data_IF_165469023101
#
_entry.id   IF_165469023101
#
_cell.length_a   1.000
_cell.length_b   1.000
_cell.length_c   1.000
_cell.angle_alpha   90.00
_cell.angle_beta   90.00
_cell.angle_gamma   90.00
#
_symmetry.space_group_name_H-M   'P 1'
#
loop_
_entity.id
_entity.type
_entity.pdbx_description
1 polymer ?
#
# COMPACT_ATOMS: atom_id res chain seq x y z
N UNK A 1 40.98 -16.25 11.89
CA UNK A 1 39.63 -15.79 12.13
C UNK A 1 38.93 -15.06 11.70
N UNK A 2 38.05 -14.63 10.73
CA UNK A 2 37.24 -14.14 10.07
C UNK A 2 36.06 -13.83 10.95
N UNK A 3 35.12 -13.52 11.99
CA UNK A 3 33.99 -13.55 12.61
C UNK A 3 32.83 -12.59 11.24
N UNK A 4 32.25 -13.31 10.61
CA UNK A 4 31.39 -12.64 9.22
C UNK A 4 30.64 -12.08 10.34
N UNK A 5 30.26 -11.00 10.89
CA UNK A 5 29.10 -10.38 11.06
C UNK A 5 27.85 -9.92 10.36
N UNK A 6 27.19 -10.79 10.54
CA UNK A 6 26.14 -11.17 9.45
C UNK A 6 24.98 -9.50 9.88
N UNK A 7 25.25 -8.64 9.31
CA UNK A 7 24.43 -7.41 9.66
C UNK A 7 22.83 -7.90 9.37
N UNK A 8 23.06 -8.08 10.38
CA UNK A 8 20.74 -8.19 10.58
C UNK A 8 20.65 -7.03 9.88
N UNK A 9 19.94 -6.92 8.84
CA UNK A 9 19.35 -6.37 7.78
C UNK A 9 18.00 -5.73 9.06
N UNK A 10 17.78 -4.51 9.47
CA UNK A 10 16.81 -3.72 10.38
C UNK A 10 15.76 -4.04 9.31
N UNK A 11 14.66 -4.61 10.45
CA UNK A 11 13.21 -5.05 9.37
C UNK A 11 12.59 -3.03 9.55
N UNK A 12 11.76 -2.67 8.11
CA UNK A 12 11.24 -1.77 8.24
C UNK A 12 9.57 -1.86 8.32
N UNK A 13 8.90 -0.82 8.74
CA UNK A 13 7.81 -1.33 8.31
C UNK A 13 7.50 -0.28 7.05
N UNK A 14 6.41 -1.32 6.05
CA UNK A 14 6.26 -0.29 4.81
C UNK A 14 4.66 -0.56 4.79
N UNK A 15 4.53 0.97 4.18
CA UNK A 15 2.99 1.10 3.65
C UNK A 15 2.91 1.08 2.21
N UNK A 16 1.88 -0.15 2.05
CA UNK A 16 1.81 -0.26 0.79
C UNK A 16 0.14 -0.12 0.04
N UNK A 17 0.00 1.11 -1.09
CA UNK A 17 -1.62 1.24 -1.18
C UNK A 17 -1.69 0.48 -2.65
N UNK A 18 -3.20 0.07 -2.51
CA UNK A 18 -3.44 -1.15 -3.45
C UNK A 18 -4.48 -0.30 -4.55
N UNK A 19 -4.48 -0.43 -5.34
CA UNK A 19 -5.81 0.25 -6.38
C UNK A 19 -6.09 -1.07 -7.49
N UNK A 20 -7.39 -0.89 -7.76
CA UNK A 20 -7.76 -1.75 -9.08
C UNK A 20 -9.33 -1.50 -9.20
N UNK A 21 -9.31 -1.19 -10.96
CA UNK A 21 -10.73 -1.28 -11.23
C UNK A 21 -12.00 -1.75 -12.37
N UNK A 22 -10.62 -2.83 -12.67
CA UNK A 22 -11.11 -3.60 -13.78
C UNK A 22 -10.87 -5.64 -12.85
N UNK A 23 -11.69 -6.53 -13.84
CA UNK A 23 -11.73 -7.85 -13.54
C UNK A 23 -12.04 -8.24 -12.05
N UNK A 24 -12.65 -7.84 -11.78
CA UNK A 24 -13.51 -8.09 -10.12
C UNK A 24 -12.59 -7.86 -9.40
N UNK A 25 -12.48 -6.30 -8.93
CA UNK A 25 -11.26 -5.18 -8.25
C UNK A 25 -11.29 -5.94 -6.60
N UNK A 26 -12.17 -6.27 -6.12
CA UNK A 26 -11.93 -6.38 -4.81
C UNK A 26 -11.27 -7.91 -4.77
N UNK A 27 -11.45 -8.83 -5.50
CA UNK A 27 -11.23 -10.26 -6.05
C UNK A 27 -9.40 -9.92 -6.20
N UNK A 28 -9.17 -9.21 -7.17
CA UNK A 28 -7.51 -8.83 -7.55
C UNK A 28 -7.04 -8.07 -6.07
N UNK A 29 -7.54 -7.13 -5.62
CA UNK A 29 -7.20 -7.37 -4.41
C UNK A 29 -6.33 -7.93 -3.01
N UNK A 30 -8.02 -9.07 -2.85
CA UNK A 30 -7.15 -9.89 -1.87
C UNK A 30 -6.10 -10.86 -2.30
N UNK A 31 -6.28 -11.18 -3.58
CA UNK A 31 -5.28 -11.98 -4.43
C UNK A 31 -3.78 -11.39 -3.96
N UNK A 32 -3.95 -9.99 -4.23
CA UNK A 32 -2.46 -9.15 -4.02
C UNK A 32 -2.05 -9.42 -2.66
N UNK A 33 -3.01 -9.02 -1.68
CA UNK A 33 -2.59 -9.31 -0.21
C UNK A 33 -2.28 -10.38 -0.10
N UNK A 34 -2.50 -12.16 -0.55
CA UNK A 34 -1.96 -13.20 -0.19
C UNK A 34 -0.62 -13.40 -1.06
N UNK A 35 -0.10 -12.77 -2.04
CA UNK A 35 0.77 -12.13 -2.94
C UNK A 35 1.75 -11.74 -1.83
N UNK A 36 1.33 -10.54 -1.37
CA UNK A 36 1.79 -9.47 -0.90
C UNK A 36 2.18 -10.59 0.79
N UNK A 37 1.11 -11.10 1.22
CA UNK A 37 1.81 -11.90 2.69
C UNK A 37 2.97 -13.02 2.44
N UNK A 38 2.99 -13.18 1.50
CA UNK A 38 4.34 -14.19 0.83
C UNK A 38 5.54 -13.74 0.44
N UNK A 39 5.88 -12.68 0.54
CA UNK A 39 6.78 -12.14 -0.14
C UNK A 39 8.18 -12.49 1.09
N UNK A 40 9.63 -12.79 0.68
CA UNK A 40 10.88 -12.93 0.85
C UNK A 40 11.05 -11.81 2.18
N UNK A 41 11.52 -12.50 3.08
CA UNK A 41 12.05 -11.76 4.14
C UNK A 41 10.88 -10.89 5.04
N UNK A 42 9.28 -10.61 4.63
CA UNK A 42 8.32 -9.80 4.26
C UNK A 42 7.49 -10.64 5.64
N UNK A 43 6.34 -9.67 6.11
CA UNK A 43 5.30 -10.27 7.31
C UNK A 43 4.09 -9.05 6.58
N UNK A 44 2.96 -9.60 6.74
CA UNK A 44 2.12 -8.58 6.34
C UNK A 44 1.33 -8.44 7.90
N UNK A 45 1.41 -7.05 8.36
CA UNK A 45 1.16 -7.17 9.61
C UNK A 45 -0.61 -6.63 9.73
N UNK A 46 -1.07 -5.72 8.96
CA UNK A 46 -2.51 -5.39 8.69
C UNK A 46 -3.07 -4.87 7.47
N UNK A 47 -4.05 -4.86 7.43
CA UNK A 47 -4.58 -4.61 6.07
C UNK A 47 -5.95 -3.23 6.25
N UNK A 48 -6.30 -2.28 5.63
CA UNK A 48 -7.56 -1.89 5.78
C UNK A 48 -8.81 -2.44 4.92
N UNK A 49 -9.69 -2.04 5.81
CA UNK A 49 -11.38 -1.63 4.64
C UNK A 49 -10.92 -1.44 3.35
N UNK A 50 -11.69 -2.18 2.66
CA UNK A 50 -11.61 -2.04 1.12
C UNK A 50 -12.40 -0.47 1.07
N UNK A 51 -12.27 0.16 -0.05
CA UNK A 51 -12.71 1.58 -0.38
C UNK A 51 -13.12 1.71 -1.59
N UNK A 52 -14.47 1.99 -2.51
CA UNK A 52 -14.80 2.47 -3.33
C UNK A 52 -14.80 4.27 -3.39
N UNK A 53 -14.19 4.45 -5.00
CA UNK A 53 -14.09 5.78 -4.96
C UNK A 53 -14.31 6.09 -6.42
N UNK A 54 -14.69 7.44 -7.13
CA UNK A 54 -14.26 7.60 -8.14
C UNK A 54 -13.12 7.82 -9.10
N UNK A 55 -13.00 7.18 -10.15
CA UNK A 55 -11.54 7.44 -10.94
C UNK A 55 -11.36 9.05 -10.54
N UNK A 56 -9.80 9.31 -10.50
CA UNK A 56 -9.06 10.76 -10.90
C UNK A 56 -8.18 10.79 -12.29
N UNK A 57 -9.05 11.81 -12.82
CA UNK A 57 -8.59 11.61 -13.98
C UNK A 57 -9.25 11.82 -14.96
N UNK A 58 -9.09 10.47 -15.77
CA UNK A 58 -9.51 10.09 -16.79
C UNK A 58 -11.45 9.80 -15.95
N UNK A 59 -12.31 10.40 -16.01
CA UNK A 59 -13.48 10.00 -15.74
C UNK A 59 -14.33 9.09 -16.09
N UNK A 60 -14.15 8.31 -17.43
CA UNK A 60 -14.82 7.27 -17.94
C UNK A 60 -14.83 5.94 -17.77
N UNK A 61 -14.18 5.33 -16.63
CA UNK A 61 -14.19 4.09 -16.28
C UNK A 61 -14.26 3.91 -15.05
N UNK A 62 -14.36 2.54 -14.88
CA UNK A 62 -14.76 1.96 -13.27
C UNK A 62 -14.87 2.54 -12.42
N UNK A 63 -15.40 2.57 -11.20
CA UNK A 63 -15.34 2.71 -9.70
C UNK A 63 -13.52 2.30 -9.30
N UNK A 64 -12.97 2.93 -8.82
CA UNK A 64 -11.87 2.07 -8.41
C UNK A 64 -12.17 1.28 -6.60
N UNK A 65 -12.03 0.13 -6.53
CA UNK A 65 -11.36 -0.12 -4.99
C UNK A 65 -9.72 -0.11 -4.69
N UNK A 66 -10.00 0.46 -3.43
CA UNK A 66 -8.64 0.47 -2.79
C UNK A 66 -8.32 0.32 -1.22
N UNK A 67 -7.07 -0.05 -1.06
CA UNK A 67 -6.95 -0.34 0.38
C UNK A 67 -5.79 -0.06 0.40
N UNK A 68 -4.91 -0.30 2.08
CA UNK A 68 -3.75 -0.07 2.20
C UNK A 68 -3.49 -1.12 2.96
N UNK A 69 -1.83 -1.49 3.25
CA UNK A 69 -1.34 -2.79 3.57
C UNK A 69 -0.63 -2.29 4.56
N UNK A 70 -0.08 -3.01 5.99
CA UNK A 70 1.38 -2.04 6.76
C UNK A 70 1.87 -3.55 6.62
N UNK A 71 3.13 -3.64 5.75
CA UNK A 71 3.70 -4.62 6.19
C UNK A 71 5.59 -4.38 6.87
N UNK A 72 5.85 -5.54 7.71
CA UNK A 72 7.14 -5.49 7.94
C UNK A 72 8.36 -6.27 6.95
N UNK A 73 8.97 -5.62 6.53
CA UNK A 73 9.91 -6.09 5.68
C UNK A 73 11.67 -5.93 5.90
N UNK A 74 12.17 -6.81 5.54
CA UNK A 74 14.07 -6.84 6.00
C UNK A 74 14.73 -6.65 4.34
N UNK A 75 13.59 -6.58 3.12
CA UNK A 75 14.26 -6.10 2.09
C UNK A 75 15.00 -4.71 1.59
N UNK A 76 15.48 -4.32 0.79
CA UNK A 76 15.67 -3.20 0.15
C UNK A 76 14.61 -2.11 -0.30
N UNK A 77 14.46 -1.18 -0.51
CA UNK A 77 13.44 -0.30 -0.79
C UNK A 77 12.94 -0.87 -2.28
N UNK A 78 14.62 -0.77 -3.07
CA UNK A 78 14.04 -1.27 -4.90
C UNK A 78 13.38 -3.03 -4.74
N UNK A 79 14.48 -3.61 -4.19
CA UNK A 79 14.17 -5.17 -3.81
C UNK A 79 12.49 -5.37 -3.75
N UNK A 80 11.92 -4.36 -2.87
CA UNK A 80 10.89 -4.15 -2.43
C UNK A 80 9.71 -3.85 -3.38
N UNK A 81 10.12 -3.14 -4.36
CA UNK A 81 9.61 -2.32 -5.24
C UNK A 81 9.57 -3.79 -6.90
N UNK A 82 10.58 -4.41 -6.73
CA UNK A 82 10.92 -5.38 -8.30
C UNK A 82 9.47 -6.01 -7.45
N UNK A 83 9.44 -6.46 -6.48
CA UNK A 83 8.25 -7.55 -6.50
C UNK A 83 7.03 -7.09 -6.25
N UNK A 84 6.98 -6.03 -5.89
CA UNK A 84 5.41 -5.16 -6.44
C UNK A 84 5.30 -5.12 -7.52
N UNK A 85 6.29 -4.95 -8.91
CA UNK A 85 5.60 -4.89 -10.11
C UNK A 85 5.97 -6.32 -10.49
N UNK A 86 6.53 -7.65 -10.16
CA UNK A 86 5.93 -8.35 -10.23
C UNK A 86 5.28 -9.68 -9.92
N UNK A 87 4.44 -8.91 -8.83
CA UNK A 87 3.04 -9.03 -9.05
C UNK A 87 1.94 -8.39 -9.67
N UNK A 88 2.33 -6.84 -9.80
CA UNK A 88 0.92 -6.23 -11.23
C UNK A 88 1.83 -7.26 -12.14
N UNK A 89 2.52 -7.19 -12.79
CA UNK A 89 2.60 -8.29 -13.87
C UNK A 89 2.00 -9.52 -13.46
N UNK A 90 1.88 -10.52 -12.73
CA UNK A 90 0.69 -11.33 -12.96
C UNK A 90 -0.34 -11.30 -13.10
N UNK A 91 -0.87 -9.77 -12.81
CA UNK A 91 -2.43 -9.11 -12.74
C UNK A 91 -2.75 -8.74 -13.77
N UNK A 92 -1.44 -9.35 -15.19
CA UNK A 92 -2.25 -8.25 -16.56
C UNK A 92 -2.33 -7.23 -16.31
N UNK A 93 -1.53 -6.43 -15.56
CA UNK A 93 -1.61 -5.25 -15.91
C UNK A 93 -1.09 -4.41 -17.04
N UNK A 94 -1.31 -4.22 -17.59
CA UNK A 94 -1.35 -3.31 -18.91
C UNK A 94 -1.14 -2.08 -18.92
N UNK A 95 0.03 -1.19 -18.87
CA UNK A 95 0.27 0.11 -18.99
C UNK A 95 0.10 1.23 -20.34
N UNK A 96 -1.37 1.25 -20.83
CA UNK A 96 -2.41 1.24 -22.00
C UNK A 96 -1.71 3.38 -21.61
N UNK A 97 -2.18 3.98 -20.46
CA UNK A 97 -2.36 5.13 -19.95
C UNK A 97 -1.97 5.32 -18.85
N UNK A 98 -1.29 7.12 -18.36
CA UNK A 98 -2.02 7.60 -17.25
C UNK A 98 -3.13 7.71 -16.72
N UNK A 99 -2.74 7.34 -15.44
CA UNK A 99 -4.75 7.28 -14.76
C UNK A 99 -5.99 6.60 -15.28
N UNK A 100 -5.15 5.55 -16.48
CA UNK A 100 -6.42 4.85 -17.22
C UNK A 100 -6.86 3.75 -16.11
N UNK A 101 -7.90 2.54 -16.43
CA UNK A 101 -8.04 1.71 -16.01
C UNK A 101 -7.08 0.80 -15.77
N UNK A 102 -7.03 -0.46 -14.73
CA UNK A 102 -6.23 -1.00 -14.01
C UNK A 102 -6.52 -2.70 -13.84
N UNK A 103 -6.04 -3.45 -14.20
CA UNK A 103 -6.24 -4.82 -12.98
C UNK A 103 -5.79 -4.78 -11.26
N UNK A 104 -4.53 -4.22 -11.52
CA UNK A 104 -3.55 -3.91 -10.10
C UNK A 104 -3.04 -2.75 -10.06
N UNK A 105 -2.74 -2.17 -9.21
CA UNK A 105 -1.93 -0.94 -9.02
C UNK A 105 -1.13 -1.35 -7.41
N UNK A 106 -0.08 -0.88 -7.57
CA UNK A 106 1.06 -1.28 -5.91
C UNK A 106 1.60 -0.10 -5.89
N UNK A 107 1.48 0.86 -5.07
CA UNK A 107 2.21 1.63 -4.39
C UNK A 107 3.22 1.39 -3.24
N UNK A 108 4.37 1.94 -3.21
CA UNK A 108 5.30 2.01 -2.42
C UNK A 108 4.79 3.35 -1.31
N UNK A 109 3.84 3.51 -0.16
CA UNK A 109 3.63 4.73 0.40
C UNK A 109 4.86 5.29 0.98
N UNK A 110 4.82 4.57 2.02
CA UNK A 110 5.67 4.83 3.12
C UNK A 110 6.85 3.76 3.36
N UNK A 111 8.22 3.69 3.32
CA UNK A 111 9.49 3.00 3.49
C UNK A 111 9.92 3.18 4.94
N UNK A 112 9.72 2.60 5.91
CA UNK A 112 10.36 3.30 7.32
C UNK A 112 10.15 4.71 7.59
N UNK A 113 11.03 5.21 7.81
CA UNK A 113 11.44 6.71 7.97
C UNK A 113 12.50 6.85 6.73
N UNK A 114 12.47 6.55 6.02
CA UNK A 114 13.07 7.31 4.69
C UNK A 114 12.42 8.18 3.80
N UNK A 115 13.57 9.15 3.13
CA UNK A 115 13.43 9.62 1.88
C UNK A 115 14.01 9.48 0.81
N UNK A 116 13.36 9.16 0.15
CA UNK A 116 14.67 8.59 -1.26
C UNK A 116 13.52 9.24 -2.25
N UNK A 117 14.75 9.96 -3.21
CA UNK A 117 14.20 10.15 -4.52
C UNK A 117 15.27 9.81 -5.40
N UNK A 118 14.81 9.09 -6.49
CA UNK A 118 15.81 8.50 -7.45
C UNK A 118 15.03 7.79 -8.76
N UNK A 119 15.37 7.85 -9.89
CA UNK A 119 14.73 6.99 -10.72
C UNK A 119 13.70 6.34 -10.63
N UNK A 120 13.77 4.71 -10.05
CA UNK A 120 13.46 3.85 -9.48
C UNK A 120 12.09 4.46 -8.54
N UNK A 121 12.12 4.44 -7.78
CA UNK A 121 11.54 5.25 -6.07
C UNK A 121 11.61 6.02 -5.92
N UNK A 122 10.31 6.87 -5.35
CA UNK A 122 10.19 8.45 -4.81
C UNK A 122 9.27 7.50 -3.51
N UNK A 123 10.03 8.03 -1.95
CA UNK A 123 9.57 7.61 -1.09
C UNK A 123 9.57 8.79 0.12
N UNK A 124 9.02 8.97 0.88
CA UNK A 124 6.86 8.77 0.71
C UNK A 124 6.61 9.07 -0.30
N UNK A 125 5.85 8.61 -1.35
CA UNK A 125 4.95 8.51 -2.59
C UNK A 125 4.77 9.78 -2.14
N UNK A 126 5.08 10.97 -3.84
CA UNK A 126 4.88 11.83 -3.94
C UNK A 126 3.82 12.24 -3.39
N UNK A 127 2.39 12.14 -4.10
CA UNK A 127 1.11 12.68 -3.69
C UNK A 127 0.44 12.08 -3.03
N UNK A 128 0.89 10.59 -1.65
CA UNK A 128 -0.60 10.17 -1.00
C UNK A 128 -0.64 10.78 -0.17
N UNK A 129 -0.69 12.51 0.14
CA UNK A 129 -1.11 13.54 1.26
C UNK A 129 -1.78 14.48 0.45
N UNK A 130 -2.19 14.44 -0.70
CA UNK A 130 -2.95 14.75 -1.54
C UNK A 130 -4.36 13.93 -1.88
N UNK A 131 -4.33 12.52 -1.28
CA UNK A 131 -5.27 11.37 -2.25
C UNK A 131 -6.11 11.11 -0.67
N UNK A 132 -7.50 11.38 -0.44
CA UNK A 132 -7.98 10.60 0.05
C UNK A 132 -8.64 9.44 0.34
N UNK A 133 -8.31 8.94 -1.13
CA UNK A 133 -8.46 7.09 -1.21
C UNK A 133 -6.76 6.41 -0.90
N UNK A 134 -6.20 7.07 -0.55
CA UNK A 134 -4.96 6.95 0.06
C UNK A 134 -4.82 7.27 1.66
N UNK A 135 -5.38 8.35 2.45
CA UNK A 135 -5.01 8.46 3.68
C UNK A 135 -6.41 8.07 4.54
N UNK A 136 -7.17 7.74 4.39
CA UNK A 136 -8.52 7.48 4.23
C UNK A 136 -8.11 6.01 5.04
N UNK A 137 -7.73 4.61 4.22
CA UNK A 137 -7.53 3.31 4.39
C UNK A 137 -6.22 3.54 5.21
N UNK A 138 -5.14 4.40 4.71
CA UNK A 138 -3.65 4.23 6.03
C UNK A 138 -4.81 5.13 6.97
N UNK A 139 -4.84 5.75 7.51
CA UNK A 139 -4.93 6.09 9.03
C UNK A 139 -6.10 5.35 9.99
N UNK A 140 -6.95 4.17 9.14
CA UNK A 140 -7.79 3.38 9.01
C UNK A 140 -7.05 2.19 10.58
N UNK A 141 -5.89 2.03 9.57
CA UNK A 141 -4.30 1.25 10.17
C UNK A 141 -3.56 1.87 10.74
N UNK A 142 -2.90 2.32 10.72
CA UNK A 142 -2.49 3.94 11.44
C UNK A 142 -2.79 5.08 11.40
N UNK A 143 -3.43 5.63 12.62
CA UNK A 143 -3.73 6.76 13.45
C UNK A 143 -2.83 7.53 13.23
N UNK A 144 -1.74 7.21 14.26
CA UNK A 144 -1.07 8.27 14.39
C UNK A 144 0.25 8.51 13.31
N UNK A 145 0.12 7.56 12.01
CA UNK A 145 1.17 7.77 10.94
C UNK A 145 1.89 8.90 10.46
N UNK A 146 3.08 9.05 10.62
CA UNK A 146 3.55 10.69 10.16
C UNK A 146 3.81 9.55 8.70
N UNK A 147 4.06 10.80 7.93
CA UNK A 147 4.49 10.97 6.31
C UNK A 147 5.94 11.98 6.66
N UNK A 148 7.01 11.22 6.36
CA UNK A 148 8.37 11.27 6.42
C UNK A 148 8.22 12.48 5.48
N UNK A 149 9.04 13.88 6.32
CA UNK A 149 9.04 15.05 5.69
C UNK A 149 7.66 15.99 5.49
N UNK A 150 6.61 16.00 6.10
CA UNK A 150 5.62 16.15 5.72
C UNK A 150 4.45 16.13 7.11
N UNK A 151 4.85 15.36 8.27
CA UNK A 151 4.12 15.36 9.12
C UNK A 151 2.43 14.70 9.52
N UNK A 152 1.95 14.23 10.45
CA UNK A 152 0.76 13.70 10.72
C UNK A 152 -0.29 13.37 8.93
N UNK A 153 -0.26 12.06 8.98
CA UNK A 153 -0.83 12.23 7.93
C UNK A 153 -2.84 12.50 8.33
N UNK A 154 -2.80 12.76 9.54
CA UNK A 154 -4.33 13.03 10.06
C UNK A 154 -4.76 14.15 9.56
N UNK A 155 -3.70 15.13 9.67
CA UNK A 155 -3.81 16.57 9.63
C UNK A 155 -3.82 16.63 7.88
N UNK A 156 -3.19 16.15 6.84
CA UNK A 156 -3.19 16.31 5.53
C UNK A 156 -4.88 15.98 5.16
N UNK A 157 -5.12 14.86 6.26
CA UNK A 157 -6.82 14.45 5.43
C UNK A 157 -7.47 15.53 6.08
N UNK A 158 -7.37 16.20 7.11
CA UNK A 158 -8.55 17.24 7.60
C UNK A 158 -8.44 18.16 6.55
N UNK A 159 -7.15 18.16 6.00
CA UNK A 159 -7.10 19.66 4.89
C UNK A 159 -7.74 19.52 3.64
N UNK A 160 -7.77 18.18 3.17
CA UNK A 160 -8.36 17.87 2.24
C UNK A 160 -10.07 17.31 1.81
N UNK A 161 -10.16 16.41 3.07
CA UNK A 161 -11.27 16.00 3.42
C UNK A 161 -11.52 14.54 3.35
N UNK A 162 -12.68 13.89 3.52
CA UNK A 162 -12.37 12.52 3.10
C UNK A 162 -13.68 11.81 2.10
N UNK A 163 -14.26 13.16 1.48
CA UNK A 163 -15.57 13.08 0.70
C UNK A 163 -14.59 12.25 -0.35
N UNK A 164 -16.41 11.64 -1.01
CA UNK A 164 -15.97 10.16 -2.33
C UNK A 164 -15.11 9.49 -2.26
N UNK A 165 -15.19 8.82 -0.69
CA UNK A 165 -14.39 7.59 -0.28
C UNK A 165 -15.51 7.17 0.63
N UNK A 166 -15.76 5.78 0.22
CA UNK A 166 -16.66 4.78 0.55
C UNK A 166 -16.00 3.76 0.66
N UNK A 167 -16.81 3.37 2.26
CA UNK A 167 -16.32 1.48 2.81
C UNK A 167 -17.31 0.81 1.80
N UNK A 168 -16.44 -0.24 1.33
CA UNK A 168 -17.50 -1.19 0.83
C UNK A 168 -18.11 -2.38 2.11
N UNK A 169 -19.06 -2.47 1.99
CA UNK A 169 -19.42 -3.48 2.97
C UNK A 169 -18.99 -5.07 2.72
N UNK A 170 -19.31 -5.35 3.82
CA UNK A 170 -18.87 -6.88 4.39
C UNK A 170 -17.14 -7.32 4.22
N UNK A 171 -16.23 -6.10 3.93
CA UNK A 171 -14.94 -6.26 3.87
C UNK A 171 -14.40 -5.39 5.40
N UNK A 172 -14.13 -6.29 6.54
CA UNK A 172 -13.67 -5.75 7.15
C UNK A 172 -12.19 -6.15 7.43
N UNK A 173 -11.14 -4.83 7.42
CA UNK A 173 -9.91 -5.27 7.51
C UNK A 173 -9.59 -6.32 8.71
N UNK A 174 -7.92 -6.97 8.31
CA UNK A 174 -7.72 -8.26 8.63
C UNK A 174 -6.88 -7.90 9.64
N UNK A 175 -6.61 -8.00 11.00
CA UNK A 175 -5.76 -7.87 11.94
C UNK A 175 -5.19 -9.18 12.36
N UNK A 176 -4.06 -9.40 11.51
CA UNK A 176 -3.46 -10.63 11.99
C UNK A 176 -2.46 -10.87 13.57
N UNK A 177 -2.59 -9.86 14.10
CA UNK A 177 -1.79 -9.65 15.12
C UNK A 177 -1.94 -10.79 16.58
N UNK A 178 -3.51 -11.01 16.23
CA UNK A 178 -4.01 -11.45 17.37
C UNK A 178 -3.66 -13.69 17.22
N UNK A 179 -2.92 -13.94 16.54
CA UNK A 179 -2.23 -15.39 16.79
C UNK A 179 -1.02 -15.83 17.46
N UNK A 180 -0.79 -15.32 18.60
CA UNK A 180 0.30 -15.81 19.22
C UNK A 180 0.06 -15.15 21.31
N UNK A 181 -0.90 -15.98 21.51
CA UNK A 181 -0.80 -16.28 22.62
C UNK A 181 -2.24 -17.98 23.03
N UNK A 182 -2.15 -18.47 22.89
CA UNK A 182 -2.28 -19.60 23.78
C UNK A 182 -2.33 -21.05 23.30
N UNK A 183 -0.66 -21.95 24.17
CA UNK A 183 -0.92 -22.56 24.74
C UNK A 183 0.63 -22.88 26.07
#
# INVERSE_FOLDING_TARGET
MSANASTAIASSAVFVGLGSNLEQPVQQLRRALGELSMLPGTELLQTSSFYETAPVGIVDQPMFINAVAMLRSRLSPHDFLRHLLAIEARHARVRNEKNGPRTLDLDVLIFGGLRMDDDQLVTPHPRMHERAFVLVPLLEIAPEVKIPGKGAAREWLAKIGSGGVRRVAGDAGQDQTRSGDRQ
#
